data_IF_557782410898
#
_entry.id   IF_557782410898
#
_cell.length_a   1.000
_cell.length_b   1.000
_cell.length_c   1.000
_cell.angle_alpha   90.00
_cell.angle_beta   90.00
_cell.angle_gamma   90.00
#
_symmetry.space_group_name_H-M   'P 1'
#
loop_
_entity.id
_entity.type
_entity.pdbx_description
1 polymer ?
#
# COMPACT_ATOMS: atom_id res chain seq x y z
N UNK A 1 13.18 21.51 1.91
CA UNK A 1 13.10 21.11 3.16
C UNK A 1 11.78 20.13 3.24
N UNK A 2 12.39 18.97 2.88
CA UNK A 2 11.17 18.23 2.88
C UNK A 2 10.97 17.27 4.11
N UNK A 3 9.84 17.67 4.68
CA UNK A 3 9.19 17.32 5.89
C UNK A 3 9.04 15.89 6.31
N UNK A 4 9.73 15.65 7.69
CA UNK A 4 9.95 14.06 7.93
C UNK A 4 8.74 13.86 8.31
N UNK A 5 7.96 13.27 7.83
CA UNK A 5 6.46 12.73 7.82
C UNK A 5 6.88 11.24 7.97
N UNK A 6 7.50 11.17 9.44
CA UNK A 6 7.35 9.87 10.24
C UNK A 6 6.67 8.68 10.09
N UNK A 7 7.46 7.77 9.31
CA UNK A 7 6.44 6.58 8.57
C UNK A 7 5.32 5.82 9.81
N UNK A 8 4.44 6.73 10.09
CA UNK A 8 3.24 5.90 11.30
C UNK A 8 2.43 5.73 9.90
N UNK A 9 1.73 4.65 10.31
CA UNK A 9 0.53 4.24 9.84
C UNK A 9 -0.92 4.59 9.68
N UNK A 10 -1.10 4.94 8.69
CA UNK A 10 -2.43 5.70 8.41
C UNK A 10 -3.73 5.06 9.15
N UNK A 11 -3.24 3.89 8.83
CA UNK A 11 -4.64 2.75 9.09
C UNK A 11 -3.71 1.54 9.04
N UNK A 12 -5.08 0.32 9.24
CA UNK A 12 -4.89 -1.36 9.45
C UNK A 12 -5.62 -1.06 7.93
N UNK A 13 -5.37 -2.34 6.66
CA UNK A 13 -5.89 -2.84 5.76
C UNK A 13 -6.11 -3.88 6.24
N UNK A 14 -7.11 -4.15 5.64
CA UNK A 14 -8.09 -5.93 6.00
C UNK A 14 -9.04 -6.51 4.79
N UNK A 15 -7.98 -7.59 4.87
CA UNK A 15 -8.89 -8.65 3.31
C UNK A 15 -10.21 -9.12 3.84
N UNK A 16 -11.20 -9.02 2.73
CA UNK A 16 -12.47 -9.44 2.99
C UNK A 16 -12.22 -10.83 2.86
N UNK A 17 -11.74 -11.26 1.98
CA UNK A 17 -11.71 -12.70 1.86
C UNK A 17 -10.84 -13.89 2.68
N UNK A 18 -9.59 -13.19 3.42
CA UNK A 18 -8.84 -14.04 3.70
C UNK A 18 -8.55 -13.79 5.49
N UNK A 19 -8.79 -12.71 5.56
CA UNK A 19 -8.79 -11.59 7.10
C UNK A 19 -6.96 -11.07 7.04
N UNK A 20 -6.55 -11.44 6.23
CA UNK A 20 -4.85 -10.99 6.15
C UNK A 20 -5.14 -9.11 6.56
N UNK A 21 -4.83 -8.73 7.95
CA UNK A 21 -4.07 -7.42 8.19
C UNK A 21 -2.55 -6.88 8.04
N UNK A 22 -2.75 -5.75 7.66
CA UNK A 22 -1.01 -5.18 7.63
C UNK A 22 -1.56 -3.42 8.05
N UNK A 23 -0.22 -3.06 7.99
CA UNK A 23 -0.33 -1.62 8.57
C UNK A 23 0.00 -0.89 7.32
N UNK A 24 -0.70 0.40 6.09
CA UNK A 24 -0.43 0.70 5.70
C UNK A 24 -0.13 2.31 5.22
N UNK A 25 1.18 2.32 4.65
CA UNK A 25 1.48 4.09 4.54
C UNK A 25 1.00 5.00 3.36
N UNK A 26 -0.10 4.09 2.46
CA UNK A 26 -0.42 5.27 1.63
C UNK A 26 -1.53 4.45 1.25
N UNK A 27 -2.16 5.14 0.07
CA UNK A 27 -3.55 4.85 -0.53
C UNK A 27 -3.31 5.45 -1.68
N UNK A 28 -3.24 4.86 -3.47
CA UNK A 28 -3.30 5.91 -4.47
C UNK A 28 -3.11 4.80 -5.57
N UNK A 29 -2.99 4.91 -6.69
CA UNK A 29 -2.44 4.93 -8.24
C UNK A 29 -0.74 4.86 -8.05
N UNK A 30 -0.44 5.94 -7.30
CA UNK A 30 1.20 6.41 -7.50
C UNK A 30 1.82 7.06 -5.88
N UNK A 31 2.51 5.77 -5.76
CA UNK A 31 3.29 5.47 -4.66
C UNK A 31 4.36 6.87 -4.56
N UNK A 32 4.47 7.45 -3.59
CA UNK A 32 5.56 8.72 -3.18
C UNK A 32 6.92 7.90 -3.74
N UNK A 33 7.93 8.36 -4.28
CA UNK A 33 9.15 8.12 -4.62
C UNK A 33 9.42 6.95 -6.09
N UNK A 34 7.89 6.83 -6.54
CA UNK A 34 8.33 6.26 -7.91
C UNK A 34 8.11 7.04 -8.91
N UNK A 35 9.69 7.67 -8.98
CA UNK A 35 9.41 8.63 -10.75
C UNK A 35 8.97 8.06 -12.17
N UNK A 36 8.91 7.20 -11.80
CA UNK A 36 8.31 6.24 -13.65
C UNK A 36 7.68 4.92 -13.22
N UNK A 37 6.84 4.72 -12.35
CA UNK A 37 5.86 3.72 -12.10
C UNK A 37 4.97 4.35 -11.14
N UNK A 38 3.44 3.42 -12.24
CA UNK A 38 2.37 3.99 -11.54
C UNK A 38 1.06 2.67 -11.73
N UNK A 39 0.59 2.32 -10.30
CA UNK A 39 0.12 1.22 -10.40
C UNK A 39 -1.50 1.60 -11.40
N UNK A 40 -2.34 0.34 -11.62
CA UNK A 40 -2.90 0.33 -12.55
C UNK A 40 -4.23 0.68 -11.61
N UNK A 41 -4.35 0.12 -10.18
CA UNK A 41 -5.13 0.48 -9.53
C UNK A 41 -5.01 0.91 -8.33
N UNK A 42 -5.87 1.24 -7.49
CA UNK A 42 -5.41 2.15 -6.48
C UNK A 42 -5.45 1.42 -5.21
N UNK A 43 -4.34 1.32 -5.00
CA UNK A 43 -3.77 0.35 -3.88
C UNK A 43 -3.37 0.89 -2.45
N UNK A 44 -3.54 -0.07 -1.64
CA UNK A 44 -3.35 -0.33 -0.18
C UNK A 44 -1.66 -0.43 -0.38
N UNK A 45 -0.66 0.14 0.18
CA UNK A 45 0.84 0.29 0.03
C UNK A 45 1.36 0.21 1.64
N UNK A 46 2.30 -0.24 1.99
CA UNK A 46 3.08 -0.12 2.95
C UNK A 46 4.84 0.16 2.59
N UNK A 47 5.84 0.51 3.09
CA UNK A 47 7.03 0.93 3.36
C UNK A 47 7.47 -0.60 3.34
N UNK A 48 8.35 -1.07 2.65
CA UNK A 48 8.72 -2.64 2.60
C UNK A 48 9.74 -2.79 3.72
N UNK A 49 9.49 -3.51 5.02
CA UNK A 49 9.87 -3.76 6.43
C UNK A 49 11.77 -4.45 6.19
N UNK A 50 11.82 -4.49 5.55
CA UNK A 50 13.07 -5.35 5.72
C UNK A 50 14.47 -4.59 4.68
N UNK A 51 14.10 -3.56 4.46
CA UNK A 51 14.96 -2.26 3.89
C UNK A 51 14.66 -0.99 4.35
N UNK A 52 15.84 -0.31 4.37
CA UNK A 52 15.53 1.04 4.89
C UNK A 52 15.67 2.56 3.97
N UNK A 53 15.49 1.81 2.39
CA UNK A 53 15.38 2.29 1.25
C UNK A 53 14.10 2.82 1.70
N UNK A 54 13.93 4.52 1.36
CA UNK A 54 12.98 4.99 1.32
C UNK A 54 11.73 4.50 -0.46
N UNK A 55 11.72 3.78 -1.04
CA UNK A 55 11.63 3.96 -2.58
C UNK A 55 11.04 3.15 -3.61
N UNK A 56 11.38 1.83 -1.93
CA UNK A 56 10.82 0.68 -1.66
C UNK A 56 9.42 0.27 -0.96
N UNK A 57 8.29 -0.02 -1.64
CA UNK A 57 7.10 -0.33 -0.90
C UNK A 57 6.84 -1.71 -1.40
N UNK A 58 5.86 -2.42 -0.82
CA UNK A 58 5.09 -3.76 -0.62
C UNK A 58 3.58 -3.00 -1.01
N UNK A 59 2.54 -3.80 -2.00
CA UNK A 59 1.38 -3.26 -1.98
C UNK A 59 1.16 -4.63 -1.21
N UNK A 60 -0.31 -3.95 -0.92
CA UNK A 60 -1.08 -5.17 0.34
C UNK A 60 -2.02 -5.55 -0.20
N UNK A 61 -2.82 -4.68 -1.41
CA UNK A 61 -3.98 -5.10 -1.88
C UNK A 61 -4.92 -3.85 -2.60
N UNK A 62 -6.18 -4.01 -2.84
CA UNK A 62 -6.96 -3.13 -3.80
C UNK A 62 -7.98 -2.95 -3.45
N UNK A 63 -9.43 -2.22 -3.75
CA UNK A 63 -10.51 -2.56 -3.86
C UNK A 63 -11.22 -3.42 -4.98
N UNK A 64 -11.30 -4.09 -4.62
CA UNK A 64 -11.67 -4.84 -6.48
C UNK A 64 -12.92 -4.32 -7.29
N UNK A 65 -12.34 -4.38 -8.77
CA UNK A 65 -13.41 -3.04 -9.26
C UNK A 65 -14.49 -3.91 -10.11
N UNK A 66 -14.67 -5.30 -9.74
CA UNK A 66 -16.28 -6.22 -10.22
C UNK A 66 -16.53 -6.05 -9.06
N UNK A 67 -16.88 -6.29 -7.19
CA UNK A 67 -17.37 -6.56 -6.29
C UNK A 67 -16.93 -5.63 -5.18
N UNK A 68 -16.09 -4.49 -5.03
CA UNK A 68 -15.73 -3.27 -4.27
C UNK A 68 -15.80 -3.89 -3.02
N UNK A 69 -14.93 -5.16 -3.33
CA UNK A 69 -14.21 -5.64 -1.63
C UNK A 69 -12.93 -5.26 -1.43
N UNK A 70 -12.52 -5.05 -0.52
CA UNK A 70 -11.17 -5.28 0.11
C UNK A 70 -10.74 -6.46 -0.40
N UNK A 71 -9.67 -6.81 -1.74
CA UNK A 71 -9.14 -7.45 -1.35
C UNK A 71 -7.08 -7.71 -1.52
N UNK A 72 -6.73 -8.59 -0.76
CA UNK A 72 -4.91 -8.78 -0.99
C UNK A 72 -4.40 -9.12 -2.20
N UNK A 73 -3.25 -9.16 -2.61
CA UNK A 73 -2.29 -9.73 -3.66
C UNK A 73 -2.12 -11.16 -3.53
N UNK A 74 -3.10 -11.56 -2.62
CA UNK A 74 -2.44 -13.29 -2.08
C UNK A 74 -2.96 -14.12 -3.43
N UNK A 75 -2.20 -15.74 -2.83
CA UNK A 75 -2.54 -16.35 -4.22
C UNK A 75 -3.78 -16.75 -4.77
#
# INVERSE_FOLDING_TARGET
MASHAECQPLGVFECELCALTAPYSYVGQKPPNTQSMVLLEESYVMKDPFTSHKDRFVVLGSRCSLCSRLVCVGP
#
